data_IF_430955542917
#
_entry.id   IF_430955542917
#
_cell.length_a   1.000
_cell.length_b   1.000
_cell.length_c   1.000
_cell.angle_alpha   90.00
_cell.angle_beta   90.00
_cell.angle_gamma   90.00
#
_symmetry.space_group_name_H-M   'P 1'
#
loop_
_entity.id
_entity.type
_entity.pdbx_description
1 polymer ?
#
# COMPACT_ATOMS: atom_id res chain seq x y z
N UNK A 1 -5.91 5.15 -18.92
CA UNK A 1 -6.42 4.16 -17.94
C UNK A 1 -4.58 4.23 -17.19
N UNK A 2 -4.18 4.75 -16.05
CA UNK A 2 -2.91 4.71 -15.53
C UNK A 2 -2.70 3.48 -15.36
N UNK A 3 -1.83 2.43 -16.34
CA UNK A 3 -1.14 1.37 -15.96
C UNK A 3 0.31 1.65 -14.82
N UNK A 4 0.14 0.76 -13.74
CA UNK A 4 1.32 0.66 -13.05
C UNK A 4 2.21 -0.65 -13.58
N UNK A 5 3.08 0.05 -14.40
CA UNK A 5 4.42 -1.32 -15.44
C UNK A 5 5.01 -1.81 -14.46
N UNK A 6 4.73 -2.95 -13.47
CA UNK A 6 5.16 -3.63 -12.53
C UNK A 6 5.36 -4.88 -13.02
N UNK A 7 6.06 -5.41 -12.66
CA UNK A 7 5.89 -6.86 -13.18
C UNK A 7 4.93 -7.87 -12.39
N UNK A 8 4.46 -8.61 -13.57
CA UNK A 8 2.73 -9.28 -13.09
C UNK A 8 2.91 -10.10 -11.77
N UNK A 9 4.29 -10.60 -11.57
CA UNK A 9 4.41 -11.49 -10.40
C UNK A 9 4.38 -10.76 -9.42
N UNK A 10 4.11 -9.69 -9.04
CA UNK A 10 3.88 -8.74 -7.93
C UNK A 10 2.34 -8.36 -7.75
N UNK A 11 1.23 -8.90 -8.56
CA UNK A 11 -0.12 -8.73 -8.54
C UNK A 11 -0.38 -9.99 -8.20
N UNK A 12 -1.45 -9.99 -6.95
CA UNK A 12 -2.61 -10.83 -7.08
C UNK A 12 -4.23 -10.71 -6.64
N UNK A 13 -4.37 -10.89 -7.93
CA UNK A 13 -5.72 -10.21 -8.21
C UNK A 13 -7.32 -11.04 -7.15
N UNK A 14 -6.74 -11.98 -6.64
CA UNK A 14 -7.51 -12.24 -5.77
C UNK A 14 -8.05 -11.24 -4.58
N UNK A 15 -7.10 -10.17 -4.11
CA UNK A 15 -7.19 -9.56 -3.85
C UNK A 15 -7.64 -7.94 -3.88
N UNK A 16 -7.53 -8.19 -5.19
CA UNK A 16 -8.38 -6.78 -5.83
C UNK A 16 -9.97 -6.44 -5.47
N UNK A 17 -10.06 -5.31 -5.05
CA UNK A 17 -11.28 -4.75 -4.77
C UNK A 17 -11.72 -3.50 -5.92
N UNK A 18 -12.89 -3.57 -6.50
CA UNK A 18 -13.43 -2.55 -6.74
C UNK A 18 -14.31 -2.14 -6.23
N UNK A 19 -14.12 -0.69 -5.75
CA UNK A 19 -15.42 0.55 -5.14
C UNK A 19 -16.12 1.48 -5.79
N UNK A 20 -16.25 0.81 -6.92
CA UNK A 20 -17.23 1.80 -8.05
C UNK A 20 -18.40 1.48 -7.29
N UNK A 21 -19.25 2.81 -7.85
CA UNK A 21 -20.79 2.64 -7.43
C UNK A 21 -21.43 1.57 -8.17
N UNK A 22 -21.20 0.38 -9.14
CA UNK A 22 -21.68 -0.53 -9.40
C UNK A 22 -21.27 -1.58 -8.64
N UNK A 23 -20.01 -1.67 -7.50
CA UNK A 23 -19.65 -2.79 -6.92
C UNK A 23 -19.95 -2.10 -5.24
N UNK A 24 -20.32 -0.59 -4.93
CA UNK A 24 -20.33 -0.16 -3.55
C UNK A 24 -21.35 0.51 -4.12
N UNK A 25 -22.67 0.44 -3.84
CA UNK A 25 -23.49 1.19 -4.40
C UNK A 25 -23.81 2.46 -2.59
N UNK A 26 -24.05 3.66 -2.81
CA UNK A 26 -24.57 4.59 -2.07
C UNK A 26 -25.21 4.00 -0.60
N UNK A 27 -26.45 2.83 -1.20
CA UNK A 27 -26.93 2.07 -0.36
C UNK A 27 -26.44 1.33 0.74
N UNK A 28 -25.11 1.11 0.30
CA UNK A 28 -24.45 -0.18 0.46
C UNK A 28 -23.74 0.67 2.21
N UNK A 29 -23.55 -0.59 3.01
CA UNK A 29 -22.67 -0.29 4.05
C UNK A 29 -21.36 0.61 3.57
N UNK A 30 -21.17 1.46 4.52
CA UNK A 30 -19.60 3.02 4.32
C UNK A 30 -18.75 1.65 4.79
N UNK A 31 -18.99 0.84 5.10
CA UNK A 31 -17.38 0.14 6.33
C UNK A 31 -17.06 -1.30 6.01
N UNK A 32 -15.95 -1.33 5.78
CA UNK A 32 -16.06 -3.20 5.76
C UNK A 32 -15.19 -3.04 7.23
N UNK A 33 -15.26 -4.82 7.70
CA UNK A 33 -14.35 -4.81 8.67
C UNK A 33 -12.98 -6.05 8.53
N UNK A 34 -11.79 -5.59 8.73
CA UNK A 34 -10.85 -6.32 8.53
C UNK A 34 -9.89 -5.94 9.90
N UNK A 35 -9.12 -6.92 10.38
CA UNK A 35 -8.21 -7.13 11.56
C UNK A 35 -9.18 -6.76 12.99
N UNK A 36 -10.25 -7.10 12.95
CA UNK A 36 -11.62 -6.23 14.20
C UNK A 36 -11.62 -5.04 14.19
N UNK A 37 -11.30 -4.41 13.22
CA UNK A 37 -10.93 -2.64 12.98
C UNK A 37 -12.07 -2.42 11.42
N UNK A 38 -12.76 -0.88 11.74
CA UNK A 38 -13.84 -0.82 11.11
C UNK A 38 -13.01 0.12 9.96
N UNK A 39 -12.63 0.17 9.23
CA UNK A 39 -12.47 0.94 7.77
C UNK A 39 -13.95 1.42 7.02
N UNK A 40 -13.63 2.56 6.43
CA UNK A 40 -14.44 3.15 5.47
C UNK A 40 -14.08 2.99 4.47
N UNK A 41 -14.63 2.33 3.14
CA UNK A 41 -15.14 1.94 1.75
C UNK A 41 -14.58 3.21 1.17
N UNK A 42 -13.80 3.35 0.23
CA UNK A 42 -13.09 4.57 -0.63
C UNK A 42 -13.52 4.22 -2.01
N UNK A 43 -14.84 4.74 -1.72
CA UNK A 43 -16.05 4.91 -3.04
C UNK A 43 -15.25 5.45 -4.27
N UNK A 44 -15.65 4.82 -5.32
CA UNK A 44 -14.74 5.76 -6.16
C UNK A 44 -13.21 5.26 -6.95
N UNK A 45 -12.81 4.72 -6.09
CA UNK A 45 -11.34 3.82 -5.80
C UNK A 45 -11.64 2.25 -6.56
N UNK A 46 -9.95 1.57 -7.29
CA UNK A 46 -9.44 0.63 -7.03
C UNK A 46 -8.91 0.17 -6.57
N UNK A 47 -8.54 -0.88 -5.79
CA UNK A 47 -7.17 -1.49 -4.74
C UNK A 47 -6.81 -2.71 -5.91
N UNK A 48 -6.25 -3.09 -6.36
CA UNK A 48 -5.08 -4.11 -6.53
C UNK A 48 -4.46 -4.75 -5.33
N UNK A 49 -4.49 -5.86 -5.66
CA UNK A 49 -3.75 -7.01 -4.57
C UNK A 49 -2.29 -7.19 -4.99
N UNK A 50 -0.93 -6.78 -4.04
CA UNK A 50 -0.13 -6.96 -4.48
C UNK A 50 0.92 -8.60 -3.26
N UNK A 51 1.41 -8.99 -3.83
CA UNK A 51 2.01 -10.33 -3.70
C UNK A 51 3.86 -9.67 -2.49
N UNK A 52 3.41 -10.00 -1.44
CA UNK A 52 4.74 -10.01 -0.16
C UNK A 52 5.13 -11.58 -0.55
N UNK A 53 6.27 -11.94 -0.70
CA UNK A 53 6.70 -13.35 -0.61
C UNK A 53 7.50 -13.66 0.63
N UNK A 54 6.83 -12.59 1.61
CA UNK A 54 7.35 -13.04 3.00
C UNK A 54 6.15 -13.59 3.46
N UNK A 55 5.33 -14.43 3.19
CA UNK A 55 4.06 -15.08 3.65
C UNK A 55 4.52 -15.88 4.05
N UNK A 56 5.54 -16.37 4.90
CA UNK A 56 6.07 -17.32 6.22
C UNK A 56 6.22 -16.55 7.32
N UNK A 57 7.12 -15.43 7.21
CA UNK A 57 7.22 -14.26 8.40
C UNK A 57 5.77 -14.00 8.71
N UNK A 58 4.55 -13.52 7.87
CA UNK A 58 3.76 -12.71 8.31
C UNK A 58 2.50 -13.94 8.54
N UNK A 59 2.66 -15.34 8.31
CA UNK A 59 2.12 -15.64 8.97
C UNK A 59 2.34 -16.35 10.04
N UNK A 60 4.00 -16.39 10.59
CA UNK A 60 4.52 -16.59 11.83
C UNK A 60 4.04 -15.35 12.66
N UNK A 61 3.86 -14.46 12.55
CA UNK A 61 3.86 -12.99 13.45
C UNK A 61 2.18 -12.94 13.48
N UNK A 62 1.41 -13.33 12.82
CA UNK A 62 0.02 -13.10 12.25
C UNK A 62 -0.33 -11.98 11.90
N UNK A 63 0.57 -10.89 11.21
CA UNK A 63 0.78 -9.38 10.97
C UNK A 63 -1.21 -9.78 10.51
N UNK A 64 -1.61 -9.88 9.59
CA UNK A 64 -2.77 -9.80 9.02
C UNK A 64 -3.92 -9.34 9.82
N UNK A 65 -3.79 -10.26 10.94
CA UNK A 65 -5.15 -10.31 11.70
C UNK A 65 -4.50 -9.33 12.67
N UNK A 66 -3.51 -9.00 12.98
CA UNK A 66 -2.78 -8.52 14.67
C UNK A 66 -2.48 -6.63 13.94
N UNK A 67 -1.99 -6.59 13.10
CA UNK A 67 -1.89 -5.30 12.43
C UNK A 67 -2.92 -4.30 12.02
N UNK A 68 -2.93 -2.86 12.42
CA UNK A 68 -3.98 -2.08 11.81
C UNK A 68 -3.39 -1.93 10.42
N UNK A 69 -4.49 -1.05 9.50
CA UNK A 69 -4.05 -0.96 8.31
C UNK A 69 -3.86 0.20 7.99
N UNK A 70 -2.55 0.90 7.56
CA UNK A 70 -1.91 2.27 7.17
C UNK A 70 -2.26 2.45 5.64
N UNK A 71 -2.89 3.46 5.63
CA UNK A 71 -2.63 4.31 4.16
C UNK A 71 -1.39 5.25 3.79
N UNK A 72 -0.56 5.30 3.12
CA UNK A 72 0.92 5.92 2.51
C UNK A 72 0.45 6.76 1.27
N UNK A 73 0.18 7.93 0.96
CA UNK A 73 -0.07 8.12 -0.40
C UNK A 73 1.52 8.61 -0.76
N UNK A 74 1.85 8.18 -2.34
CA UNK A 74 3.27 8.43 -3.02
C UNK A 74 3.25 8.11 -4.23
N UNK A 75 4.23 8.46 -5.00
CA UNK A 75 4.41 8.51 -6.76
C UNK A 75 4.13 6.91 -7.23
N UNK A 76 4.21 6.98 -7.86
CA UNK A 76 4.11 5.43 -9.12
C UNK A 76 5.71 4.65 -8.92
N UNK A 77 6.47 5.69 -8.99
CA UNK A 77 8.28 5.47 -8.90
C UNK A 77 8.16 4.77 -7.79
N UNK A 78 7.87 5.61 -6.40
CA UNK A 78 8.10 5.28 -5.26
C UNK A 78 7.36 4.05 -4.85
N UNK A 79 6.10 3.93 -4.84
CA UNK A 79 5.19 2.68 -5.03
C UNK A 79 5.98 1.29 -5.18
N UNK A 80 6.64 1.41 -6.52
CA UNK A 80 7.33 0.83 -7.00
C UNK A 80 8.42 -0.19 -6.13
N UNK A 81 9.01 1.01 -5.83
CA UNK A 81 10.55 1.15 -4.99
C UNK A 81 10.15 0.06 -3.53
N UNK A 82 8.91 0.39 -2.94
CA UNK A 82 8.34 -0.08 -1.71
C UNK A 82 8.16 -1.64 -1.89
N UNK A 83 7.31 -1.98 -2.97
CA UNK A 83 6.82 -3.24 -3.29
C UNK A 83 8.05 -4.09 -3.78
N UNK A 84 9.10 -3.71 -4.66
CA UNK A 84 10.31 -4.55 -4.09
C UNK A 84 11.54 -5.13 -3.54
N UNK A 85 10.96 -3.67 -2.36
CA UNK A 85 12.31 -3.49 -1.40
C UNK A 85 11.54 -4.04 -0.24
N UNK A 86 10.45 -3.88 0.02
CA UNK A 86 9.58 -4.67 1.30
C UNK A 86 10.19 -3.54 2.19
N UNK A 87 10.40 -2.23 1.75
CA UNK A 87 10.68 -1.26 3.03
C UNK A 87 10.33 0.36 2.63
N UNK A 88 9.90 0.79 3.81
CA UNK A 88 9.35 2.61 3.75
C UNK A 88 11.17 3.00 4.10
N UNK A 89 11.59 3.44 2.49
CA UNK A 89 12.97 4.69 2.83
C UNK A 89 12.23 5.72 3.36
N UNK A 90 13.40 5.92 4.16
CA UNK A 90 13.01 7.42 4.82
C UNK A 90 14.42 8.34 4.09
N UNK A 91 13.71 9.91 4.15
CA UNK A 91 15.23 10.93 3.52
C UNK A 91 15.97 10.15 4.53
N UNK A 92 17.54 10.15 3.40
CA UNK A 92 18.64 9.80 3.96
C UNK A 92 18.66 8.10 3.19
N UNK A 93 17.93 7.66 3.22
CA UNK A 93 18.10 6.43 3.05
C UNK A 93 18.09 6.11 1.26
N UNK A 94 19.08 4.85 1.01
CA UNK A 94 19.47 4.99 -0.41
C UNK A 94 19.06 3.62 -0.85
N UNK A 95 18.02 4.31 -2.38
CA UNK A 95 17.33 3.03 -3.12
C UNK A 95 18.61 1.78 -3.34
N UNK A 96 17.86 1.25 -4.45
CA UNK A 96 18.81 0.42 -4.79
C UNK A 96 18.67 0.95 -6.41
N UNK A 97 20.06 1.35 -6.79
CA UNK A 97 20.72 2.31 -7.67
C UNK A 97 21.56 3.68 -7.16
N UNK A 98 21.28 3.37 -5.92
CA UNK A 98 22.42 4.83 -5.32
C UNK A 98 21.89 6.02 -5.04
N UNK A 99 20.57 6.08 -5.47
CA UNK A 99 19.79 7.20 -5.20
C UNK A 99 19.49 7.84 -3.93
N UNK A 100 19.82 8.53 -2.89
CA UNK A 100 19.82 8.97 -1.66
C UNK A 100 18.02 9.81 -1.84
N UNK A 101 17.71 9.33 -0.88
CA UNK A 101 16.11 9.79 -0.99
C UNK A 101 16.21 11.42 0.45
N UNK A 102 16.26 12.09 -0.55
CA UNK A 102 15.81 13.78 -0.04
C UNK A 102 14.40 14.39 0.65
N UNK A 103 14.46 15.21 1.12
CA UNK A 103 13.31 15.39 2.22
C UNK A 103 12.95 16.73 1.13
N UNK A 104 11.65 16.78 0.84
CA UNK A 104 10.88 17.41 -0.38
C UNK A 104 10.15 19.04 0.16
N UNK A 105 10.19 19.73 -0.30
CA UNK A 105 9.76 20.59 0.06
C UNK A 105 8.62 21.12 0.73
N UNK A 106 8.61 21.28 1.97
CA UNK A 106 6.70 20.84 2.54
C UNK A 106 6.86 19.79 3.36
N UNK A 107 7.76 19.02 3.18
CA UNK A 107 7.72 17.92 4.63
C UNK A 107 8.98 18.25 5.74
N UNK A 108 8.65 18.08 6.57
CA UNK A 108 9.14 17.63 7.79
C UNK A 108 10.69 17.91 7.37
N UNK A 109 11.59 19.03 7.98
CA UNK A 109 12.66 19.08 7.43
C UNK A 109 14.26 18.55 8.12
N UNK A 110 13.28 17.81 9.45
CA UNK A 110 14.29 16.79 9.75
C UNK A 110 13.84 15.29 10.03
N UNK A 111 14.92 14.38 9.97
CA UNK A 111 14.88 13.16 10.75
C UNK A 111 14.03 13.22 11.53
N UNK A 112 13.01 12.55 12.40
CA UNK A 112 11.83 11.85 13.63
C UNK A 112 13.02 11.36 14.47
N UNK A 113 13.41 12.19 15.61
CA UNK A 113 14.60 11.81 16.61
C UNK A 113 13.81 10.18 17.17
#
# INVERSE_FOLDING_TARGET
MLSLEYSKKLFNRKHNRCCCEKCYPACSQDFYVEGGFKYVIPRGWVRFGLYIDDAQTAAAENIWNKSVVSYHGTTSEAAKSIIEHHQFLLPGDQRIGGYVIGIRKGHIPNKFQ
#
